data_IF_007903713962
#
_entry.id   IF_007903713962
#
_cell.length_a   1.000
_cell.length_b   1.000
_cell.length_c   1.000
_cell.angle_alpha   90.00
_cell.angle_beta   90.00
_cell.angle_gamma   90.00
#
_symmetry.space_group_name_H-M   'P 1'
#
loop_
_entity.id
_entity.type
_entity.pdbx_description
1 polymer ?
#
# COMPACT_ATOMS: atom_id res chain seq x y z
N UNK A 1 -7.33 -15.96 4.32
CA UNK A 1 -8.43 -14.97 4.36
C UNK A 1 -9.30 -15.76 3.63
N UNK A 2 -9.62 -17.07 3.11
CA UNK A 2 -10.60 -17.98 2.41
C UNK A 2 -10.99 -17.82 1.14
N UNK A 3 -10.03 -16.64 0.50
CA UNK A 3 -10.35 -16.38 -0.70
C UNK A 3 -8.97 -17.15 -1.50
N UNK A 4 -9.49 -17.47 -3.19
CA UNK A 4 -8.74 -17.94 -4.41
C UNK A 4 -7.93 -16.40 -4.64
N UNK A 5 -6.36 -16.58 -4.69
CA UNK A 5 -5.84 -15.93 -5.22
C UNK A 5 -5.81 -15.32 -6.63
N UNK A 6 -6.42 -16.21 -7.78
CA UNK A 6 -6.74 -16.23 -9.17
C UNK A 6 -7.67 -15.15 -9.08
N UNK A 7 -8.93 -15.84 -8.19
CA UNK A 7 -10.35 -14.57 -8.30
C UNK A 7 -9.86 -13.24 -7.57
N UNK A 8 -9.58 -13.08 -6.69
CA UNK A 8 -8.98 -11.84 -6.32
C UNK A 8 -8.14 -10.90 -7.16
N UNK A 9 -7.17 -11.81 -7.83
CA UNK A 9 -6.15 -11.06 -9.06
C UNK A 9 -6.85 -10.20 -9.76
N UNK A 10 -7.62 -10.72 -10.03
CA UNK A 10 -8.50 -10.36 -11.45
C UNK A 10 -9.84 -9.87 -11.03
N UNK A 11 -10.03 -9.07 -9.78
CA UNK A 11 -11.73 -9.12 -9.72
C UNK A 11 -11.00 -7.64 -8.44
N UNK A 12 -9.82 -7.83 -7.45
CA UNK A 12 -9.79 -6.63 -6.35
C UNK A 12 -8.49 -6.24 -6.71
N UNK A 13 -8.68 -4.47 -6.39
CA UNK A 13 -7.34 -3.87 -5.93
C UNK A 13 -6.37 -4.08 -4.99
N UNK A 14 -5.36 -3.43 -5.22
CA UNK A 14 -3.86 -3.41 -4.01
C UNK A 14 -4.90 -3.43 -2.93
N UNK A 15 -5.62 -2.16 -2.42
CA UNK A 15 -5.80 -1.36 -1.14
C UNK A 15 -6.69 -2.48 -0.77
N UNK A 16 -7.77 -3.11 -1.53
CA UNK A 16 -8.90 -3.74 -0.89
C UNK A 16 -7.96 -5.49 -0.52
N UNK A 17 -7.16 -6.07 -0.69
CA UNK A 17 -6.58 -6.97 -0.52
C UNK A 17 -5.22 -6.51 0.44
N UNK A 18 -5.08 -5.52 0.88
CA UNK A 18 -4.44 -4.94 2.13
C UNK A 18 -5.33 -4.75 3.19
N UNK A 19 -6.43 -4.35 2.67
CA UNK A 19 -7.16 -4.20 3.48
C UNK A 19 -7.56 -5.30 4.46
N UNK A 20 -7.82 -6.41 3.42
CA UNK A 20 -8.35 -7.58 3.75
C UNK A 20 -7.31 -8.55 4.85
N UNK A 21 -6.48 -8.46 4.32
CA UNK A 21 -4.71 -9.05 5.13
C UNK A 21 -4.97 -8.29 6.23
N UNK A 22 -5.05 -7.11 6.72
CA UNK A 22 -5.03 -6.50 8.03
C UNK A 22 -5.86 -5.91 8.93
N UNK A 23 -7.24 -6.24 8.31
CA UNK A 23 -8.46 -6.25 9.42
C UNK A 23 -9.29 -7.67 9.02
N UNK A 24 -9.29 -8.45 7.79
CA UNK A 24 -9.74 -9.46 8.04
C UNK A 24 -11.22 -9.95 7.06
N UNK A 25 -11.59 -8.55 6.59
CA UNK A 25 -12.93 -8.64 5.70
C UNK A 25 -11.80 -7.76 4.43
N UNK A 26 -12.52 -7.60 3.16
CA UNK A 26 -12.68 -7.10 2.05
C UNK A 26 -13.81 -5.68 2.80
N UNK A 27 -13.47 -5.28 2.15
CA UNK A 27 -14.08 -3.54 2.82
C UNK A 27 -15.16 -3.29 1.93
N UNK A 28 -16.09 -2.46 2.59
CA UNK A 28 -17.34 -1.95 1.91
C UNK A 28 -16.92 -0.80 0.69
N UNK A 29 -17.16 -0.17 -0.13
CA UNK A 29 -16.93 0.78 -1.07
C UNK A 29 -16.34 2.01 -0.09
N UNK A 30 -17.37 2.49 1.01
CA UNK A 30 -17.20 3.59 1.89
C UNK A 30 -15.58 3.48 2.60
N UNK A 31 -15.58 2.21 3.49
CA UNK A 31 -14.51 1.59 4.06
C UNK A 31 -13.02 1.72 3.08
N UNK A 32 -13.26 1.20 2.04
CA UNK A 32 -11.97 1.62 0.62
C UNK A 32 -12.05 2.70 0.49
N UNK A 33 -12.77 3.45 -0.16
CA UNK A 33 -12.89 5.26 0.09
C UNK A 33 -11.97 5.78 1.27
N UNK A 34 -12.27 5.78 2.10
CA UNK A 34 -11.21 6.47 3.40
C UNK A 34 -9.85 5.61 3.54
N UNK A 35 -9.54 4.48 3.57
CA UNK A 35 -8.62 3.62 3.53
C UNK A 35 -7.76 4.30 2.24
N UNK A 36 -8.21 4.32 1.27
CA UNK A 36 -7.18 5.10 -0.04
C UNK A 36 -6.82 6.57 0.15
N UNK A 37 -8.01 7.21 0.75
CA UNK A 37 -7.53 8.69 1.16
C UNK A 37 -6.76 8.63 2.80
N UNK A 38 -6.83 7.66 2.91
CA UNK A 38 -5.30 7.61 4.40
C UNK A 38 -4.29 7.16 3.98
N UNK A 39 -4.51 6.14 3.19
CA UNK A 39 -2.86 5.47 2.90
C UNK A 39 -2.33 6.83 1.80
N UNK A 40 -2.98 7.71 0.82
CA UNK A 40 -2.59 8.69 0.10
C UNK A 40 -2.28 9.89 0.72
N UNK A 41 -2.21 10.17 1.73
CA UNK A 41 -2.33 10.87 3.12
C UNK A 41 -0.64 11.22 3.57
N UNK A 42 -0.33 9.99 3.85
CA UNK A 42 0.87 8.95 4.39
C UNK A 42 1.69 9.01 3.37
N UNK A 43 1.87 8.82 1.91
CA UNK A 43 2.92 8.64 1.15
C UNK A 43 3.73 9.38 0.82
N UNK A 44 4.05 10.89 1.76
CA UNK A 44 4.91 11.74 2.10
C UNK A 44 6.24 11.24 2.67
N UNK A 45 7.04 11.28 1.84
CA UNK A 45 8.61 10.84 2.56
C UNK A 45 9.37 12.62 3.13
N UNK A 46 9.38 11.85 4.68
CA UNK A 46 10.31 13.26 5.62
C UNK A 46 11.44 13.90 4.90
N UNK A 47 11.33 15.38 5.01
CA UNK A 47 12.63 15.57 4.63
C UNK A 47 14.01 15.40 4.90
N UNK A 48 14.23 14.72 6.01
CA UNK A 48 15.32 14.20 6.41
C UNK A 48 15.74 12.65 5.94
N UNK A 49 14.72 11.97 5.45
CA UNK A 49 14.37 10.77 4.91
C UNK A 49 15.13 11.15 3.85
N UNK A 50 14.84 12.37 2.97
CA UNK A 50 14.96 12.12 1.31
C UNK A 50 16.51 12.64 1.28
N UNK A 51 16.60 13.14 2.15
CA UNK A 51 18.87 13.80 2.43
C UNK A 51 19.55 12.92 2.80
N UNK A 52 18.92 12.16 3.76
CA UNK A 52 20.02 10.14 3.29
C UNK A 52 19.74 9.84 2.05
N UNK A 53 18.82 9.65 1.60
CA UNK A 53 18.58 9.04 0.06
C UNK A 53 19.37 9.47 -0.80
N UNK A 54 19.47 10.42 -1.01
CA UNK A 54 20.30 11.84 -1.76
C UNK A 54 21.80 11.56 -1.44
N UNK A 55 22.29 10.89 -0.28
CA UNK A 55 23.71 11.02 0.28
C UNK A 55 24.10 9.99 -0.27
N UNK A 56 23.10 8.28 -0.48
CA UNK A 56 23.78 7.31 -0.99
C UNK A 56 24.16 7.17 -2.75
N UNK A 57 25.06 6.78 -2.76
CA UNK A 57 26.05 6.63 -3.96
C UNK A 57 25.15 6.07 -5.05
N UNK A 58 25.04 6.75 -6.16
CA UNK A 58 23.67 6.41 -7.41
C UNK A 58 24.17 4.88 -8.00
N UNK A 59 25.29 4.02 -7.67
CA UNK A 59 25.27 2.84 -7.66
C UNK A 59 24.97 1.88 -6.80
N UNK A 60 23.81 2.79 -5.33
CA UNK A 60 23.35 1.87 -4.57
C UNK A 60 22.76 0.62 -5.36
N UNK A 61 22.56 -0.43 -4.99
CA UNK A 61 22.10 -1.54 -4.79
C UNK A 61 20.64 -1.05 -4.72
N UNK A 62 19.18 -1.13 -5.04
CA UNK A 62 18.22 -0.61 -4.85
C UNK A 62 17.41 -1.25 -3.41
N UNK A 63 17.74 -2.48 -3.16
CA UNK A 63 17.51 -3.57 -2.08
C UNK A 63 18.62 -4.05 -1.07
#
# INVERSE_FOLDING_TARGET
>A
RGYDILDVATTCEFEEIAHLLVHGKLPTRAELAAYKHKLRSLRGIPAALKAALEQLPASTHPM
#
